data_IF_818703284482
#
_entry.id   IF_818703284482
#
_cell.length_a   1.000
_cell.length_b   1.000
_cell.length_c   1.000
_cell.angle_alpha   90.00
_cell.angle_beta   90.00
_cell.angle_gamma   90.00
#
_symmetry.space_group_name_H-M   'P 1'
#
loop_
_entity.id
_entity.type
_entity.pdbx_description
1 polymer ?
#
# COMPACT_ATOMS: atom_id res chain seq x y z
N UNK A 1 -6.99 13.57 18.29
CA UNK A 1 -7.57 11.95 17.78
C UNK A 1 -7.93 12.01 16.10
N UNK A 2 -7.60 11.28 15.62
CA UNK A 2 -7.36 11.18 14.07
C UNK A 2 -8.69 10.72 13.38
N UNK A 3 -9.92 11.73 12.61
CA UNK A 3 -10.63 10.85 11.65
C UNK A 3 -10.37 9.69 11.33
N UNK A 4 -11.44 8.97 11.64
CA UNK A 4 -11.41 7.62 11.16
C UNK A 4 -11.81 7.40 9.39
N UNK A 5 -11.40 6.95 8.42
CA UNK A 5 -11.30 6.85 6.79
C UNK A 5 -11.74 5.59 6.71
N UNK A 6 -11.48 4.37 7.21
CA UNK A 6 -12.10 3.61 6.90
C UNK A 6 -12.06 2.39 8.29
N UNK A 7 -13.32 1.68 8.55
CA UNK A 7 -13.29 0.74 9.73
C UNK A 7 -13.43 -0.68 9.38
N UNK A 8 -12.76 -1.71 9.62
CA UNK A 8 -12.98 -3.27 9.99
C UNK A 8 -13.75 -3.77 11.26
N UNK A 9 -14.87 -4.53 11.00
CA UNK A 9 -15.38 -4.87 12.30
C UNK A 9 -15.16 -6.57 11.60
N UNK A 10 -15.02 -7.64 12.38
CA UNK A 10 -15.41 -9.18 12.09
C UNK A 10 -15.27 -9.53 10.94
N UNK A 11 -13.76 -8.65 10.28
CA UNK A 11 -14.05 -8.98 8.72
C UNK A 11 -13.56 -10.78 8.52
N UNK A 12 -13.98 -11.54 8.16
CA UNK A 12 -13.82 -13.32 7.68
C UNK A 12 -13.28 -13.23 6.38
N UNK A 13 -12.50 -14.07 5.75
CA UNK A 13 -12.37 -14.51 4.20
C UNK A 13 -11.67 -15.46 3.88
N UNK A 14 -12.58 -16.49 3.33
CA UNK A 14 -12.42 -17.64 3.18
C UNK A 14 -11.69 -17.66 1.02
N UNK A 15 -11.50 -18.83 0.71
CA UNK A 15 -11.14 -18.84 -0.77
C UNK A 15 -11.56 -20.88 -0.64
N UNK A 16 -12.29 -21.12 -1.54
CA UNK A 16 -13.07 -22.71 -1.46
C UNK A 16 -12.97 -23.61 -0.35
N UNK A 17 -13.48 -22.99 0.42
CA UNK A 17 -13.83 -23.27 1.82
C UNK A 17 -12.26 -23.03 2.98
N UNK A 18 -11.03 -22.70 2.16
CA UNK A 18 -10.14 -22.39 3.06
C UNK A 18 -10.06 -21.26 3.96
N UNK A 19 -10.20 -21.16 5.20
CA UNK A 19 -10.21 -19.44 5.94
C UNK A 19 -9.22 -18.73 5.73
N UNK A 20 -8.88 -17.78 5.66
CA UNK A 20 -7.66 -16.57 5.08
C UNK A 20 -7.56 -15.94 6.12
N UNK A 21 -8.79 -15.33 6.59
CA UNK A 21 -8.88 -14.24 7.36
C UNK A 21 -9.83 -14.35 8.67
N UNK A 22 -9.74 -14.48 9.62
CA UNK A 22 -10.97 -14.60 10.99
C UNK A 22 -10.48 -13.34 11.83
N UNK A 23 -11.85 -12.69 12.31
CA UNK A 23 -12.20 -11.58 13.16
C UNK A 23 -11.13 -10.39 13.42
N UNK A 24 -10.89 -10.10 11.78
CA UNK A 24 -10.16 -9.14 11.23
C UNK A 24 -10.92 -7.33 12.24
N UNK A 25 -10.06 -6.81 12.81
CA UNK A 25 -10.91 -5.55 13.11
C UNK A 25 -9.48 -4.08 13.27
N UNK A 26 -9.88 -3.50 12.39
CA UNK A 26 -8.68 -2.46 12.24
C UNK A 26 -9.78 -1.16 11.79
N UNK A 27 -8.94 0.07 12.32
CA UNK A 27 -9.39 0.86 11.86
C UNK A 27 -8.26 1.83 11.23
N UNK A 28 -8.53 2.83 10.02
CA UNK A 28 -7.52 3.54 9.43
C UNK A 28 -7.87 5.28 9.27
N UNK A 29 -7.40 5.76 9.67
CA UNK A 29 -8.01 7.23 9.72
C UNK A 29 -7.16 8.43 9.16
N UNK A 30 -7.22 9.40 9.21
CA UNK A 30 -6.50 10.45 8.15
C UNK A 30 -5.58 10.54 8.74
N UNK A 31 -4.36 10.69 7.82
CA UNK A 31 -3.23 10.90 7.78
C UNK A 31 -2.30 9.52 8.36
N UNK A 32 -2.86 8.33 8.61
CA UNK A 32 -2.50 7.61 9.15
C UNK A 32 -1.07 6.90 8.19
N UNK A 33 -0.03 6.55 8.78
CA UNK A 33 0.82 5.20 8.09
C UNK A 33 1.00 4.58 7.87
N UNK A 34 0.22 3.36 8.23
CA UNK A 34 -0.26 2.17 8.29
C UNK A 34 0.61 1.30 7.59
N UNK A 35 1.72 0.22 8.49
CA UNK A 35 2.34 -0.92 8.11
C UNK A 35 1.82 -2.01 8.58
N UNK A 36 1.44 -2.79 7.14
CA UNK A 36 0.83 -4.16 6.50
C UNK A 36 1.47 -5.14 7.20
N UNK A 37 1.99 -5.83 7.65
CA UNK A 37 3.59 -6.67 7.93
C UNK A 37 2.71 -8.55 8.23
N UNK A 38 3.55 -9.63 7.91
CA UNK A 38 3.21 -11.01 8.23
C UNK A 38 3.53 -11.70 7.42
N UNK A 39 3.47 -13.33 7.60
CA UNK A 39 4.37 -14.56 6.49
C UNK A 39 3.11 -13.97 5.02
N UNK A 40 4.09 -14.84 4.61
CA UNK A 40 3.58 -14.92 3.13
C UNK A 40 2.52 -15.83 3.39
N UNK A 41 1.29 -15.58 2.32
CA UNK A 41 0.29 -16.22 2.93
C UNK A 41 -0.81 -15.96 3.88
N UNK A 42 -0.23 -15.30 4.72
CA UNK A 42 -1.12 -14.72 5.62
C UNK A 42 -2.28 -13.98 5.58
N UNK A 43 -2.34 -13.61 4.56
CA UNK A 43 -3.84 -12.76 4.05
C UNK A 43 -3.91 -11.46 3.82
N UNK A 44 -2.30 -10.63 3.66
CA UNK A 44 -2.40 -9.67 3.45
C UNK A 44 -3.00 -8.92 1.99
N UNK A 45 -2.57 -9.59 1.13
CA UNK A 45 -3.59 -9.46 -0.20
C UNK A 45 -4.51 -9.60 0.04
N UNK A 46 -5.25 -10.59 0.54
CA UNK A 46 -6.60 -10.31 0.94
C UNK A 46 -7.30 -9.72 1.47
N UNK A 47 -6.76 -8.92 2.36
CA UNK A 47 -7.23 -7.61 3.60
C UNK A 47 -6.98 -6.44 2.47
N UNK A 48 -6.35 -6.42 2.05
CA UNK A 48 -5.84 -5.41 0.95
C UNK A 48 -6.69 -5.48 0.04
N UNK A 49 -7.12 -6.56 -0.83
CA UNK A 49 -8.83 -6.64 -1.90
C UNK A 49 -9.78 -6.24 -1.04
N UNK A 50 -10.21 -6.69 0.37
CA UNK A 50 -11.04 -6.44 0.75
C UNK A 50 -11.80 -4.77 1.35
N UNK A 51 -10.42 -4.06 1.58
CA UNK A 51 -10.50 -2.80 1.72
C UNK A 51 -10.44 -2.35 0.40
N UNK A 52 -10.07 -2.30 -0.74
CA UNK A 52 -10.43 -2.05 -2.06
C UNK A 52 -11.79 -2.14 -2.61
N UNK A 53 -12.72 -2.64 -1.94
CA UNK A 53 -13.82 -3.18 -2.62
C UNK A 53 -13.35 -4.43 -3.59
N UNK A 54 -12.70 -5.34 -3.76
CA UNK A 54 -11.91 -6.08 -5.05
C UNK A 54 -12.79 -7.59 -4.45
N UNK A 55 -12.67 -7.56 -2.98
CA UNK A 55 -13.27 -9.01 -2.68
C UNK A 55 -14.10 -8.58 -1.59
N UNK A 56 -15.35 -9.23 -1.63
CA UNK A 56 -16.60 -9.25 -0.49
C UNK A 56 -15.77 -10.48 0.15
N UNK A 57 -15.98 -9.87 2.02
CA UNK A 57 -15.47 -10.09 3.05
C UNK A 57 -16.79 -11.47 3.05
N UNK A 58 -16.28 -12.82 3.58
CA UNK A 58 -17.31 -13.74 3.95
C UNK A 58 -18.20 -13.37 5.42
N UNK A 59 -18.03 -13.08 6.18
CA UNK A 59 -18.70 -12.16 7.13
C UNK A 59 -17.82 -10.46 7.89
N UNK A 60 -18.37 -10.03 8.62
CA UNK A 60 -18.48 -8.83 9.10
C UNK A 60 -18.28 -7.60 8.31
N UNK A 61 -18.35 -6.93 8.46
CA UNK A 61 -18.55 -5.25 8.06
C UNK A 61 -17.44 -4.73 7.47
N UNK A 62 -17.30 -3.46 6.60
CA UNK A 62 -16.26 -2.61 6.24
C UNK A 62 -17.53 -1.20 6.44
N UNK A 63 -16.70 -0.58 7.02
CA UNK A 63 -17.96 0.91 6.86
C UNK A 63 -16.22 2.42 6.58
N UNK A 64 -17.02 3.09 5.79
CA UNK A 64 -16.19 4.22 4.97
C UNK A 64 -16.95 5.49 5.56
N UNK A 65 -16.01 6.43 6.09
CA UNK A 65 -16.41 7.45 6.55
C UNK A 65 -15.52 8.75 5.80
N UNK A 66 -16.37 9.57 5.95
CA UNK A 66 -15.96 11.30 5.13
C UNK A 66 -16.14 12.14 6.39
N UNK A 67 -15.51 12.65 6.45
CA UNK A 67 -15.51 14.17 7.60
C UNK A 67 -16.36 13.61 8.54
N UNK A 68 -16.34 12.41 9.47
CA UNK A 68 -17.05 11.62 10.11
C UNK A 68 -18.51 10.66 9.91
N UNK A 69 -18.50 11.45 8.86
CA UNK A 69 -20.17 10.27 8.44
C UNK A 69 -19.88 9.46 7.49
N UNK A 70 -20.66 8.12 7.71
CA UNK A 70 -20.50 7.04 7.26
C UNK A 70 -21.08 7.48 5.76
N UNK A 71 -20.25 7.05 4.68
CA UNK A 71 -20.53 6.49 3.22
C UNK A 71 -20.37 5.17 2.83
N UNK A 72 -20.72 5.82 1.27
CA UNK A 72 -20.71 4.38 0.76
C UNK A 72 -19.71 3.99 0.20
N UNK A 73 -18.51 4.62 -0.24
CA UNK A 73 -16.72 4.95 -0.59
C UNK A 73 -16.31 5.66 -0.46
N UNK A 74 -14.83 5.77 -0.32
CA UNK A 74 -14.01 7.02 -0.68
C UNK A 74 -13.04 6.73 -1.50
N UNK A 75 -12.32 7.42 -1.73
CA UNK A 75 -11.36 8.00 -3.22
C UNK A 75 -10.31 7.11 -2.63
N UNK A 76 -9.89 6.34 -3.02
CA UNK A 76 -8.45 5.58 -2.91
C UNK A 76 -7.57 5.16 -4.31
N UNK A 77 -6.44 5.00 -3.70
CA UNK A 77 -5.01 4.70 -4.76
C UNK A 77 -4.78 3.24 -4.37
N UNK A 78 -4.36 3.28 -5.47
CA UNK A 78 -3.79 1.54 -5.66
C UNK A 78 -2.90 1.49 -5.67
N UNK A 79 -1.70 1.29 -5.79
CA UNK A 79 -0.50 0.81 -6.31
C UNK A 79 -0.12 -0.80 -6.64
N UNK A 80 -0.52 -1.50 -7.00
CA UNK A 80 -0.04 -3.17 -7.12
C UNK A 80 1.43 -3.38 -7.06
N UNK A 81 1.52 -4.79 -6.47
CA UNK A 81 2.79 -5.12 -6.83
C UNK A 81 3.43 -5.38 -8.01
N UNK A 82 5.10 -4.64 -8.22
CA UNK A 82 5.22 -4.23 -9.46
C UNK A 82 5.08 -6.10 -10.30
N UNK A 83 5.14 -7.01 -10.25
CA UNK A 83 5.11 -8.45 -11.01
C UNK A 83 3.90 -8.80 -11.73
N UNK A 84 2.92 -8.04 -11.03
CA UNK A 84 1.37 -7.93 -12.16
C UNK A 84 1.16 -7.04 -13.47
N UNK A 85 2.46 -5.99 -13.68
CA UNK A 85 1.90 -5.20 -14.43
C UNK A 85 2.66 -5.68 -15.69
N UNK A 86 2.21 -5.60 -17.18
CA UNK A 86 2.40 -5.98 -18.02
C UNK A 86 3.58 -5.08 -19.21
N UNK A 87 4.59 -5.17 -19.02
CA UNK A 87 5.58 -4.17 -19.44
C UNK A 87 5.40 -4.03 -20.88
N UNK A 88 4.94 -5.50 -21.43
CA UNK A 88 4.77 -5.30 -23.19
C UNK A 88 3.80 -4.45 -23.74
N UNK A 89 2.77 -4.09 -22.29
CA UNK A 89 1.24 -3.07 -23.09
C UNK A 89 1.88 -1.81 -23.23
N UNK A 90 1.87 -1.59 -25.04
CA UNK A 90 2.19 -0.42 -25.43
C UNK A 90 1.42 1.03 -24.70
N UNK A 91 1.23 1.44 -23.30
CA UNK A 91 0.97 2.30 -23.01
C UNK A 91 1.60 3.19 -22.52
N UNK A 92 1.42 4.79 -22.45
CA UNK A 92 2.70 5.70 -21.78
C UNK A 92 2.23 5.73 -20.35
N UNK A 93 3.64 6.63 -19.63
CA UNK A 93 3.41 7.13 -19.02
C UNK A 93 1.81 8.43 -18.66
N UNK A 94 1.87 9.04 -19.47
CA UNK A 94 0.53 9.73 -19.22
C UNK A 94 -0.99 8.70 -19.39
N UNK A 95 -0.74 8.11 -20.13
CA UNK A 95 -2.24 7.18 -20.24
C UNK A 95 -1.82 6.44 -18.83
N UNK A 96 -1.19 5.71 -18.53
CA UNK A 96 -1.23 5.24 -17.00
C UNK A 96 -1.72 6.28 -15.77
N UNK A 97 -0.96 7.32 -16.24
CA UNK A 97 -1.58 8.51 -15.11
C UNK A 97 -3.05 8.34 -15.17
N UNK A 98 -3.26 9.07 -16.55
CA UNK A 98 -4.77 9.70 -16.54
C UNK A 98 -5.34 8.34 -16.28
N UNK A 99 -5.45 7.22 -16.65
CA UNK A 99 -6.11 5.53 -15.79
C UNK A 99 -6.65 6.14 -14.65
N UNK A 100 -5.91 6.72 -13.61
CA UNK A 100 -6.15 6.59 -12.27
C UNK A 100 -7.24 7.88 -12.29
N UNK A 101 -8.01 8.39 -12.68
CA UNK A 101 -9.09 9.32 -12.79
C UNK A 101 -10.34 8.44 -13.56
N UNK A 102 -10.36 6.90 -14.12
CA UNK A 102 -11.35 6.36 -14.96
C UNK A 102 -12.71 6.23 -13.93
N UNK A 103 -12.60 6.12 -12.75
CA UNK A 103 -13.81 5.79 -12.05
C UNK A 103 -14.40 7.09 -11.58
N UNK A 104 -13.99 8.56 -12.09
CA UNK A 104 -14.19 10.18 -12.15
C UNK A 104 -14.83 10.52 -13.73
N UNK A 105 -14.98 9.26 -14.58
CA UNK A 105 -14.85 9.55 -16.17
C UNK A 105 -16.60 8.70 -16.38
N UNK A 106 -17.34 9.85 -16.54
CA UNK A 106 -18.47 9.52 -17.42
C UNK A 106 -18.47 8.23 -18.96
N UNK A 107 -19.13 7.43 -18.64
CA UNK A 107 -18.87 6.18 -19.94
C UNK A 107 -18.88 7.38 -21.01
N UNK A 108 -19.58 7.91 -21.29
CA UNK A 108 -20.04 8.42 -22.62
C UNK A 108 -19.10 10.01 -22.60
N UNK A 109 -18.51 10.44 -21.72
CA UNK A 109 -17.44 12.00 -21.82
C UNK A 109 -16.00 11.93 -21.92
N UNK A 110 -15.35 12.27 -22.87
CA UNK A 110 -13.76 12.43 -22.58
C UNK A 110 -13.79 12.95 -21.20
N UNK A 111 -12.00 13.30 -21.10
CA UNK A 111 -11.64 13.36 -19.71
C UNK A 111 -11.63 14.84 -20.08
N UNK A 112 -12.11 15.94 -18.62
CA UNK A 112 -12.16 17.49 -19.30
C UNK A 112 -10.90 18.16 -19.38
N UNK A 113 -10.47 19.14 -19.66
CA UNK A 113 -9.38 20.29 -19.93
C UNK A 113 -8.61 20.32 -17.79
N UNK A 114 -9.29 20.43 -16.94
CA UNK A 114 -8.90 19.92 -15.48
C UNK A 114 -8.07 18.80 -15.50
N UNK A 115 -8.93 17.66 -16.05
CA UNK A 115 -8.56 16.74 -15.89
C UNK A 115 -6.90 16.16 -16.21
N UNK A 116 -6.79 16.58 -17.38
CA UNK A 116 -5.52 16.45 -18.50
C UNK A 116 -4.82 17.17 -17.88
N UNK A 117 -4.96 18.69 -16.85
CA UNK A 117 -3.89 19.78 -16.60
C UNK A 117 -3.28 18.69 -15.47
N UNK A 118 -4.49 18.37 -14.38
CA UNK A 118 -4.27 17.30 -13.34
C UNK A 118 -2.98 16.22 -13.33
N UNK A 119 -3.50 15.62 -14.36
CA UNK A 119 -2.45 14.20 -14.93
C UNK A 119 -1.29 15.22 -15.17
N UNK A 120 -0.72 15.96 -15.95
CA UNK A 120 0.42 16.42 -16.35
C UNK A 120 1.32 17.20 -14.67
N UNK A 121 0.63 17.79 -13.73
CA UNK A 121 1.02 18.28 -12.68
C UNK A 121 1.33 17.26 -11.89
N UNK A 122 0.64 15.88 -12.12
CA UNK A 122 0.96 14.82 -11.17
C UNK A 122 2.28 14.01 -11.55
N UNK A 123 2.67 14.22 -13.10
CA UNK A 123 3.56 13.81 -13.81
C UNK A 123 5.21 14.72 -13.26
N UNK A 124 4.95 15.95 -13.31
CA UNK A 124 6.08 16.93 -12.88
C UNK A 124 6.30 16.46 -11.45
N UNK A 125 5.49 16.36 -10.01
CA UNK A 125 5.49 15.90 -9.24
C UNK A 125 6.00 14.64 -8.97
N UNK A 126 5.49 13.58 -9.90
CA UNK A 126 6.68 12.34 -9.68
C UNK A 126 8.03 12.48 -10.17
N UNK A 127 8.19 13.30 -10.58
CA UNK A 127 9.42 13.93 -11.85
C UNK A 127 10.02 13.30 -12.59
N UNK A 128 8.44 13.23 -13.66
CA UNK A 128 8.35 12.03 -15.19
C UNK A 128 8.28 13.34 -15.84
N UNK A 129 8.50 14.69 -16.00
CA UNK A 129 8.55 15.57 -16.87
C UNK A 129 9.56 15.16 -18.01
N UNK A 130 9.32 15.01 -19.57
CA UNK A 130 9.54 14.92 -20.63
C UNK A 130 9.74 13.55 -21.20
N UNK A 131 9.27 12.72 -20.35
CA UNK A 131 8.65 11.25 -20.44
C UNK A 131 6.62 10.89 -19.96
N UNK A 132 6.28 11.80 -20.56
CA UNK A 132 5.16 11.79 -21.00
C UNK A 132 4.53 10.64 -21.87
N UNK A 133 5.20 10.58 -23.29
CA UNK A 133 4.73 9.91 -24.35
C UNK A 133 5.95 8.68 -24.23
N UNK A 134 6.29 8.44 -23.27
CA UNK A 134 6.97 6.74 -23.32
C UNK A 134 6.93 5.92 -22.94
N UNK A 135 6.82 4.45 -23.59
CA UNK A 135 6.03 3.72 -23.54
C UNK A 135 6.26 2.88 -22.12
N UNK A 136 5.77 2.78 -20.71
CA UNK A 136 5.98 2.26 -19.65
C UNK A 136 7.40 0.81 -19.38
N UNK A 137 7.48 0.29 -20.25
CA UNK A 137 8.39 -0.75 -20.37
C UNK A 137 9.56 -0.16 -21.13
N UNK A 138 9.94 0.95 -21.51
CA UNK A 138 11.34 1.79 -21.90
C UNK A 138 11.55 2.40 -20.93
N UNK A 139 10.46 2.39 -19.48
CA UNK A 139 11.02 2.59 -18.08
C UNK A 139 12.05 2.06 -16.92
N UNK A 140 13.20 2.98 -16.36
CA UNK A 140 13.98 2.24 -15.53
C UNK A 140 12.36 1.83 -14.13
N UNK A 141 13.04 0.85 -13.36
CA UNK A 141 12.15 0.57 -12.67
C UNK A 141 11.62 1.48 -11.77
N UNK A 142 12.35 2.84 -11.06
CA UNK A 142 11.71 4.02 -10.40
C UNK A 142 10.86 4.14 -11.17
N UNK A 143 11.24 4.85 -12.47
CA UNK A 143 10.47 5.78 -13.09
C UNK A 143 9.13 4.99 -13.65
N UNK A 144 9.16 3.55 -13.32
CA UNK A 144 8.11 3.10 -13.63
C UNK A 144 7.36 3.11 -12.28
N UNK A 145 7.76 3.09 -11.62
CA UNK A 145 6.69 3.08 -9.80
C UNK A 145 6.48 4.55 -9.87
N UNK A 146 7.18 5.55 -9.89
CA UNK A 146 6.81 7.20 -10.04
C UNK A 146 5.62 7.26 -10.86
N UNK A 147 5.47 6.23 -12.15
CA UNK A 147 4.49 6.82 -12.83
C UNK A 147 3.02 5.73 -12.79
N UNK A 148 2.87 4.57 -11.55
CA UNK A 148 2.30 3.76 -10.41
C UNK A 148 1.48 4.54 -9.71
N UNK A 149 2.89 5.12 -8.90
CA UNK A 149 2.46 5.93 -7.66
C UNK A 149 1.44 7.24 -8.33
N UNK A 150 2.13 8.04 -9.52
CA UNK A 150 1.42 9.22 -9.97
C UNK A 150 -0.26 8.61 -10.25
N UNK A 151 -0.57 7.32 -10.72
CA UNK A 151 -1.72 6.71 -11.74
C UNK A 151 -2.70 6.73 -10.18
N UNK A 152 -1.79 6.41 -8.74
CA UNK A 152 -2.73 6.14 -7.62
C UNK A 152 -2.88 7.30 -6.74
N UNK A 153 -2.15 8.71 -7.07
CA UNK A 153 -2.89 10.08 -6.80
C UNK A 153 -2.94 10.88 -7.36
N UNK A 154 -3.15 10.59 -8.64
CA UNK A 154 -3.54 11.74 -9.30
C UNK A 154 -5.18 11.89 -9.42
N UNK A 155 -6.24 10.60 -8.66
CA UNK A 155 -7.89 11.30 -8.08
C UNK A 155 -7.89 11.82 -6.64
N UNK A 156 -6.34 11.95 -6.25
CA UNK A 156 -6.90 13.14 -4.70
C UNK A 156 -7.16 12.09 -3.40
N UNK A 157 -6.54 10.70 -3.96
CA UNK A 157 -7.37 9.84 -2.92
C UNK A 157 -7.21 10.58 -1.19
N UNK A 158 -8.17 9.89 -0.22
CA UNK A 158 -8.33 9.98 0.69
C UNK A 158 -7.13 8.99 1.66
N UNK A 159 -6.86 7.79 0.94
CA UNK A 159 -6.07 6.65 1.55
C UNK A 159 -5.28 6.48 -0.21
N UNK A 160 -4.19 5.84 0.47
CA UNK A 160 -3.32 4.93 -1.07
C UNK A 160 -2.72 3.84 -0.30
N UNK A 161 -3.28 2.41 -0.90
CA UNK A 161 -2.60 1.51 -0.64
C UNK A 161 -1.37 1.24 -1.50
N UNK A 162 -0.17 1.06 -0.78
CA UNK A 162 1.22 0.43 -1.73
C UNK A 162 1.83 -0.97 -1.59
N UNK A 163 1.20 -1.95 -2.38
CA UNK A 163 1.91 -3.35 -2.31
C UNK A 163 2.95 -3.67 -2.66
N UNK A 164 4.40 -4.20 -2.05
CA UNK A 164 5.73 -3.45 -2.15
C UNK A 164 6.15 -3.02 -2.81
N UNK A 165 6.01 -2.06 -2.37
CA UNK A 165 6.28 -1.19 -3.67
C UNK A 165 7.54 -0.46 -4.00
N UNK A 166 8.84 -1.38 -2.78
CA UNK A 166 10.29 -0.92 -2.92
C UNK A 166 10.88 -2.90 -3.52
N UNK A 167 10.07 -3.57 -4.08
CA UNK A 167 10.40 -4.61 -4.55
C UNK A 167 10.83 -4.43 -6.19
N UNK A 168 12.17 -4.52 -5.99
CA UNK A 168 13.38 -4.35 -7.45
C UNK A 168 13.45 -2.76 -7.54
N UNK A 169 13.90 -2.30 -6.23
CA UNK A 169 14.53 -0.60 -6.61
C UNK A 169 15.70 -0.95 -5.32
N UNK A 170 16.77 -0.37 -6.23
CA UNK A 170 18.19 0.04 -5.46
C UNK A 170 18.03 0.76 -3.92
N UNK A 171 18.38 0.89 -3.09
CA UNK A 171 19.03 1.39 -1.59
C UNK A 171 18.78 3.17 -1.74
N UNK A 172 19.48 3.39 -2.90
CA UNK A 172 19.13 4.80 -3.20
C UNK A 172 18.07 5.55 -3.51
N UNK A 173 17.41 4.71 -4.26
CA UNK A 173 15.99 5.33 -4.86
C UNK A 173 14.89 4.99 -3.49
N UNK A 174 15.35 3.85 -2.97
CA UNK A 174 14.24 3.58 -2.20
C UNK A 174 14.39 4.76 -0.94
N UNK A 175 15.53 5.09 -0.68
CA UNK A 175 15.33 6.18 0.74
C UNK A 175 14.56 7.70 0.12
N UNK A 176 14.36 7.80 -1.28
CA UNK A 176 13.74 8.36 -2.20
C UNK A 176 12.60 8.32 -2.44
N UNK A 177 11.59 7.36 -2.69
CA UNK A 177 10.26 6.40 -2.44
C UNK A 177 9.96 7.10 -1.26
N UNK A 178 10.59 6.68 0.57
CA UNK A 178 10.09 6.91 1.37
C UNK A 178 9.88 8.13 1.97
N UNK A 179 10.87 9.45 1.33
CA UNK A 179 10.58 10.95 1.21
C UNK A 179 9.91 11.26 0.59
N UNK A 180 9.55 10.81 -0.33
CA UNK A 180 8.38 11.29 -1.07
C UNK A 180 6.70 10.54 -0.34
N UNK A 181 6.81 9.46 0.07
CA UNK A 181 5.65 8.62 0.56
C UNK A 181 5.71 9.78 1.93
N UNK A 182 6.49 10.46 2.95
CA UNK A 182 6.48 10.90 3.73
C UNK A 182 5.50 12.08 3.41
N UNK A 183 5.95 12.77 2.25
CA UNK A 183 5.23 14.05 1.57
C UNK A 183 4.14 14.09 1.25
N UNK A 184 3.46 12.95 0.78
CA UNK A 184 2.01 12.12 0.61
C UNK A 184 1.42 12.04 1.82
N UNK A 185 2.16 11.72 2.89
CA UNK A 185 0.94 11.26 3.77
C UNK A 185 0.59 12.51 4.70
N UNK A 186 1.16 13.64 4.37
CA UNK A 186 0.67 15.05 5.24
C UNK A 186 -0.49 15.30 4.45
N UNK A 187 -0.93 14.65 2.70
CA UNK A 187 -2.07 14.71 2.33
C UNK A 187 -2.95 13.86 2.26
N UNK A 188 -3.04 12.55 2.17
CA UNK A 188 -4.01 11.48 2.44
C UNK A 188 -3.23 10.43 3.37
N UNK A 189 -3.71 9.66 4.18
CA UNK A 189 -3.53 8.33 4.66
C UNK A 189 -2.58 7.59 3.92
N UNK A 190 -1.78 6.27 4.75
CA UNK A 190 -0.58 5.66 3.63
C UNK A 190 -0.79 4.12 4.54
N UNK A 191 -1.19 2.68 3.19
CA UNK A 191 -1.34 1.72 4.16
C UNK A 191 -0.17 0.79 3.42
N UNK A 192 1.34 0.34 3.29
CA UNK A 192 2.38 0.14 3.24
C UNK A 192 2.16 -1.47 3.35
N UNK A 193 1.94 -2.55 2.72
CA UNK A 193 2.57 -4.13 2.55
C UNK A 193 4.03 -4.05 2.09
N UNK A 194 4.63 -4.22 2.98
CA UNK A 194 6.02 -4.84 3.06
C UNK A 194 6.09 -6.09 4.13
N UNK A 195 7.03 -6.93 2.95
CA UNK A 195 7.65 -8.62 4.41
C UNK A 195 8.86 -7.71 4.88
N UNK A 196 9.61 -6.43 4.37
CA UNK A 196 10.99 -5.68 5.04
C UNK A 196 10.33 -5.35 6.30
N UNK A 197 10.45 -5.96 6.70
CA UNK A 197 9.83 -5.26 8.57
C UNK A 197 10.86 -4.10 9.01
N UNK A 198 12.65 -4.14 8.74
CA UNK A 198 13.07 -2.77 8.81
C UNK A 198 13.39 -1.73 8.10
N UNK A 199 12.69 -1.86 7.31
CA UNK A 199 12.38 -0.72 6.28
C UNK A 199 11.00 -0.31 7.04
N UNK A 200 9.70 -1.10 7.26
CA UNK A 200 8.61 -0.56 7.75
C UNK A 200 8.83 0.00 9.03
N UNK A 201 9.45 -0.57 9.89
CA UNK A 201 9.56 -0.16 11.66
C UNK A 201 10.29 1.78 11.32
N UNK A 202 10.80 2.03 10.25
CA UNK A 202 11.37 2.91 10.38
C UNK A 202 11.07 4.17 9.84
N UNK A 203 9.70 3.91 8.91
CA UNK A 203 9.33 4.84 8.09
C UNK A 203 7.63 4.99 8.12
N UNK A 204 6.94 3.99 8.85
CA UNK A 204 5.30 4.01 9.05
C UNK A 204 4.80 4.22 10.88
N UNK A 205 3.82 4.70 10.89
CA UNK A 205 3.65 5.38 12.21
C UNK A 205 2.94 4.62 13.10
N UNK A 206 2.58 2.85 12.77
CA UNK A 206 1.55 2.04 13.08
C UNK A 206 1.99 0.86 12.41
N UNK A 207 1.72 -0.01 13.26
CA UNK A 207 1.90 -1.43 12.38
C UNK A 207 0.44 -2.56 13.30
N UNK A 208 0.02 -3.64 11.77
CA UNK A 208 -0.84 -4.20 11.61
C UNK A 208 0.12 -5.43 11.13
N UNK A 209 0.24 -6.33 12.05
CA UNK A 209 0.62 -7.29 11.60
C UNK A 209 -0.63 -8.56 11.23
N UNK A 210 -0.69 -9.16 9.96
CA UNK A 210 -1.72 -10.02 9.32
C UNK A 210 -0.94 -12.04 8.93
N UNK A 211 -1.79 -12.34 9.93
CA UNK A 211 -1.70 -14.08 9.59
C UNK A 211 -2.79 -15.00 10.15
N UNK A 212 -3.65 -14.77 9.22
CA UNK A 212 -5.24 -15.64 9.56
C UNK A 212 -5.88 -14.25 10.22
N UNK A 213 -5.12 -14.13 11.49
CA UNK A 213 -5.86 -12.62 12.36
C UNK A 213 -4.82 -11.63 11.92
N UNK A 214 -5.23 -10.61 13.02
CA UNK A 214 -4.74 -8.99 13.11
C UNK A 214 -4.52 -8.86 14.40
N UNK A 215 -2.87 -8.35 13.87
CA UNK A 215 -3.09 -7.85 15.77
C UNK A 215 -2.32 -6.45 15.34
N UNK A 216 -2.91 -5.50 15.66
CA UNK A 216 -2.35 -3.90 15.93
C UNK A 216 -1.90 -3.39 17.08
N UNK A 217 -0.51 -2.70 15.83
CA UNK A 217 0.27 -2.01 17.04
C UNK A 217 0.63 -0.67 16.92
N UNK A 218 -0.18 0.36 18.13
CA UNK A 218 -0.16 1.86 17.81
C UNK A 218 0.81 3.13 17.36
N UNK A 219 2.21 2.02 16.99
CA UNK A 219 3.46 2.55 17.04
C UNK A 219 4.22 1.31 16.72
N UNK A 220 5.20 1.65 16.17
CA UNK A 220 6.78 1.30 16.07
C UNK A 220 7.65 0.61 16.62
N UNK A 221 7.40 0.59 18.34
CA UNK A 221 8.43 0.24 19.27
C UNK A 221 7.75 -0.95 19.72
N UNK A 222 7.94 -2.13 18.44
CA UNK A 222 7.74 -3.47 18.68
C UNK A 222 8.94 -4.21 19.62
N UNK A 223 8.72 -5.00 20.67
CA UNK A 223 9.55 -5.78 21.47
C UNK A 223 10.11 -7.11 20.48
N UNK A 224 11.18 -7.46 20.23
CA UNK A 224 11.21 -8.97 19.67
C UNK A 224 10.57 -10.21 19.75
N UNK A 225 10.11 -10.08 20.94
CA UNK A 225 9.16 -11.13 20.91
C UNK A 225 7.81 -11.11 20.37
N UNK A 226 7.60 -10.26 20.50
CA UNK A 226 6.36 -9.47 19.59
C UNK A 226 6.60 -9.91 18.40
N UNK A 227 7.03 -9.54 17.72
CA UNK A 227 7.93 -10.28 16.26
C UNK A 227 8.00 -11.50 16.40
N UNK A 228 8.45 -12.30 16.99
CA UNK A 228 8.70 -13.46 16.86
C UNK A 228 7.52 -14.39 17.09
N UNK A 229 6.61 -14.02 18.02
CA UNK A 229 5.54 -14.54 18.19
C UNK A 229 4.26 -14.71 16.88
N UNK A 230 4.71 -13.74 15.71
CA UNK A 230 3.44 -13.42 14.70
C UNK A 230 4.68 -13.52 13.55
N UNK A 231 5.70 -14.01 13.54
CA UNK A 231 6.76 -14.16 12.01
C UNK A 231 6.92 -15.85 12.13
N UNK A 232 6.48 -16.69 13.57
CA UNK A 232 6.93 -17.83 12.85
C UNK A 232 8.73 -18.30 12.69
N UNK A 233 9.32 -17.19 13.14
CA UNK A 233 10.70 -17.33 12.90
C UNK A 233 11.47 -16.15 14.08
N UNK A 234 12.47 -16.87 14.23
CA UNK A 234 13.69 -16.19 15.03
C UNK A 234 14.36 -15.09 14.05
N UNK A 235 13.79 -13.85 14.95
CA UNK A 235 14.49 -12.30 14.10
C UNK A 235 15.32 -12.04 14.86
N UNK A 236 16.97 -12.11 14.26
CA UNK A 236 17.15 -11.14 15.14
C UNK A 236 17.45 -9.61 14.39
N UNK A 237 17.08 -8.85 15.65
CA UNK A 237 17.31 -8.26 15.51
C UNK A 237 19.08 -6.60 15.77
N UNK A 238 19.71 -7.19 15.03
CA UNK A 238 20.62 -6.57 15.07
C UNK A 238 20.71 -4.84 15.36
N UNK A 239 20.90 -4.37 16.71
CA UNK A 239 20.99 -3.10 16.33
C UNK A 239 22.60 -2.45 17.01
N UNK A 240 23.11 -1.61 15.85
CA UNK A 240 23.99 -0.51 15.74
C UNK A 240 23.53 0.57 16.02
N UNK A 241 23.70 1.14 17.33
CA UNK A 241 22.92 2.76 17.84
C UNK A 241 21.61 2.58 17.65
N UNK A 242 20.47 3.71 17.74
CA UNK A 242 19.56 3.34 18.64
C UNK A 242 18.59 3.12 16.85
N UNK A 243 18.82 2.52 16.30
CA UNK A 243 17.88 1.77 15.37
C UNK A 243 18.54 0.17 15.01
N UNK A 244 17.32 -0.72 15.44
CA UNK A 244 17.63 -2.32 15.11
C UNK A 244 17.95 -2.17 13.53
N UNK A 245 18.90 -3.28 12.90
CA UNK A 245 19.01 -3.36 11.89
C UNK A 245 18.93 -5.25 11.83
N UNK A 246 18.51 -5.73 10.51
CA UNK A 246 17.68 -7.12 10.76
C UNK A 246 18.84 -7.85 9.58
N UNK A 247 18.75 -9.65 10.57
CA UNK A 247 19.20 -10.74 9.37
C UNK A 247 18.66 -11.56 9.91
N UNK A 248 17.95 -12.16 8.67
CA UNK A 248 16.85 -13.63 9.09
C UNK A 248 17.58 -14.12 8.60
N UNK A 249 17.75 -15.45 9.55
CA UNK A 249 18.60 -17.05 8.91
C UNK A 249 17.31 -17.93 9.18
N UNK A 250 16.87 -18.25 8.22
CA UNK A 250 15.98 -19.60 7.72
C UNK A 250 17.21 -20.82 7.38
N UNK A 251 17.45 -21.32 8.62
CA UNK A 251 17.93 -22.86 8.27
C UNK A 251 17.09 -23.16 7.75
N UNK A 252 16.79 -23.91 6.38
CA UNK A 252 16.38 -25.29 5.88
C UNK A 252 17.26 -26.29 6.52
N UNK A 253 16.66 -27.34 7.69
CA UNK A 253 17.30 -28.54 7.61
C UNK A 253 16.39 -29.60 6.75
N UNK A 254 17.44 -29.78 5.62
CA UNK A 254 16.71 -30.81 5.02
C UNK A 254 17.34 -32.22 5.63
N UNK A 255 16.25 -33.05 6.05
CA UNK A 255 16.45 -34.33 6.25
C UNK A 255 15.72 -35.48 5.13
#
# INVERSE_FOLDING_TARGET
>A
MNRPLIRLTEIAAAYDQKKVLEHINLEIAEKDFLGVIGPNGGGKTTLMKIILGLLKPTAGKIQFFHQEKEVSEITMGYLPQYNTIDKKFPISVYEVVLSGLNKQKSLFRSFSKAQHDKVRETIVRMGLEGLEQRAIGQLSGGQLQRALLGRALVSNPEVVILDEPNTYIDKRFEARLYALLEEINKECAIVLVSHDIGTILQNVKSIACVNGTLDYHPDTEVSAEWLEAHFECPIELLGHGNLPHRILKCHHHEE
#
